data_IF_925939858805
#
_entry.id   IF_925939858805
#
_cell.length_a   1.000
_cell.length_b   1.000
_cell.length_c   1.000
_cell.angle_alpha   90.00
_cell.angle_beta   90.00
_cell.angle_gamma   90.00
#
_symmetry.space_group_name_H-M   'P 1'
#
loop_
_entity.id
_entity.type
_entity.pdbx_description
1 polymer ?
#
# COMPACT_ATOMS: atom_id res chain seq x y z
N UNK A 1 -18.98 29.15 13.53
CA UNK A 1 -18.14 28.70 12.13
C UNK A 1 -18.07 27.33 11.98
N UNK A 2 -17.79 26.89 10.44
CA UNK A 2 -17.78 25.77 9.99
C UNK A 2 -16.63 25.09 9.92
N UNK A 3 -15.60 24.64 10.98
CA UNK A 3 -14.61 23.88 10.39
C UNK A 3 -14.20 22.88 9.38
N UNK A 4 -13.69 23.59 8.44
CA UNK A 4 -13.43 22.04 7.85
C UNK A 4 -12.21 21.90 8.28
N UNK A 5 -11.89 20.04 7.55
CA UNK A 5 -10.99 19.35 8.08
C UNK A 5 -9.77 20.20 7.48
N UNK A 6 -8.59 19.84 8.30
CA UNK A 6 -6.74 20.20 7.98
C UNK A 6 -6.30 19.42 6.65
N UNK A 7 -5.82 20.05 5.84
CA UNK A 7 -4.83 19.16 4.70
C UNK A 7 -4.28 18.08 5.20
N UNK A 8 -4.39 17.11 4.42
CA UNK A 8 -3.76 15.84 4.99
C UNK A 8 -3.86 14.98 3.81
N UNK A 9 -3.06 13.41 4.05
CA UNK A 9 -2.74 13.04 2.63
C UNK A 9 -4.03 11.58 3.10
N UNK A 10 -5.53 11.84 4.00
CA UNK A 10 -5.90 11.13 3.89
C UNK A 10 -7.55 11.81 3.36
N UNK A 11 -8.25 10.33 3.20
CA UNK A 11 -9.99 10.86 2.53
C UNK A 11 -10.21 11.42 3.65
N UNK A 12 -11.14 12.78 3.68
CA UNK A 12 -11.26 13.18 4.86
C UNK A 12 -12.56 14.73 4.09
N UNK A 13 -12.79 14.64 2.63
CA UNK A 13 -14.05 15.50 2.41
C UNK A 13 -15.14 15.27 3.56
N UNK A 14 -15.72 16.71 2.94
CA UNK A 14 -17.47 16.69 3.88
C UNK A 14 -18.32 17.49 3.13
N UNK A 15 -19.51 17.53 3.72
CA UNK A 15 -20.58 17.89 3.03
C UNK A 15 -21.17 19.08 4.43
N UNK A 16 -21.38 20.45 4.13
CA UNK A 16 -21.77 21.33 4.99
C UNK A 16 -23.42 21.36 4.85
N UNK A 17 -24.44 21.92 5.37
CA UNK A 17 -26.41 21.51 4.84
C UNK A 17 -26.73 22.65 5.78
N UNK A 18 -27.37 23.51 5.29
CA UNK A 18 -28.03 24.45 6.10
C UNK A 18 -29.47 24.18 5.76
N UNK A 19 -30.62 24.31 6.68
CA UNK A 19 -32.46 24.47 6.12
C UNK A 19 -32.87 25.70 6.68
N UNK A 20 -33.65 26.07 6.19
CA UNK A 20 -34.60 27.44 6.64
C UNK A 20 -35.34 26.95 7.87
N UNK A 21 -34.45 27.19 9.06
CA UNK A 21 -35.45 27.05 10.57
C UNK A 21 -36.64 27.63 10.99
N UNK A 22 -36.62 28.85 10.47
CA UNK A 22 -38.23 29.66 11.17
C UNK A 22 -38.10 30.77 9.64
N UNK A 23 -39.22 31.50 9.29
CA UNK A 23 -39.80 32.59 9.65
C UNK A 23 -40.47 33.26 9.79
N UNK A 24 -40.44 34.30 10.18
CA UNK A 24 -41.25 35.90 10.33
C UNK A 24 -40.72 36.77 9.82
N UNK A 25 -41.98 37.86 10.23
CA UNK A 25 -42.00 38.91 9.34
C UNK A 25 -42.34 39.45 8.07
N UNK A 26 -42.77 40.27 7.49
CA UNK A 26 -43.25 40.55 5.86
C UNK A 26 -44.84 40.29 6.64
N UNK A 27 -45.13 41.17 5.71
CA UNK A 27 -47.26 41.15 4.81
C UNK A 27 -47.50 40.58 4.41
N UNK A 28 -46.74 39.57 4.13
CA UNK A 28 -47.06 38.59 2.68
C UNK A 28 -48.44 37.50 3.34
N UNK A 29 -49.54 37.63 1.89
CA UNK A 29 -50.34 36.81 2.17
C UNK A 29 -50.48 35.23 2.40
N UNK A 30 -49.04 34.56 1.56
CA UNK A 30 -48.72 33.51 1.71
C UNK A 30 -47.54 32.98 1.65
N UNK A 31 -46.80 33.04 2.54
CA UNK A 31 -45.13 32.81 2.57
C UNK A 31 -44.48 30.99 2.32
N UNK A 32 -44.38 30.31 1.89
CA UNK A 32 -43.64 28.98 1.75
C UNK A 32 -42.66 28.84 1.53
N UNK A 33 -41.31 28.17 2.37
CA UNK A 33 -40.37 27.73 1.98
C UNK A 33 -39.82 26.92 1.27
N UNK A 34 -38.43 26.92 0.70
CA UNK A 34 -38.36 25.35 0.11
C UNK A 34 -37.62 24.92 1.46
N UNK A 35 -38.08 23.59 1.76
CA UNK A 35 -37.75 23.07 3.03
C UNK A 35 -36.33 22.09 2.06
N UNK A 36 -35.85 22.40 0.52
CA UNK A 36 -34.12 21.60 0.58
C UNK A 36 -33.47 22.66 1.27
N UNK A 37 -32.38 21.83 1.82
CA UNK A 37 -31.44 22.32 2.51
C UNK A 37 -30.06 22.50 1.02
N UNK A 38 -29.91 24.37 1.78
CA UNK A 38 -28.55 24.49 1.05
C UNK A 38 -27.24 23.54 1.22
N UNK A 39 -26.50 22.97 0.35
CA UNK A 39 -25.43 21.91 0.64
C UNK A 39 -24.16 23.02 -0.01
N UNK A 40 -23.57 22.71 0.95
CA UNK A 40 -21.66 23.03 0.03
C UNK A 40 -20.83 21.72 0.19
N UNK A 41 -20.64 21.51 -1.03
CA UNK A 41 -19.15 20.23 -0.78
C UNK A 41 -17.92 20.84 -0.43
N UNK A 42 -17.47 20.57 0.22
CA UNK A 42 -16.17 20.73 0.29
C UNK A 42 -15.13 19.36 0.44
N UNK A 43 -14.72 19.37 -1.18
CA UNK A 43 -13.72 19.02 -1.88
C UNK A 43 -12.28 19.07 -1.00
N UNK A 44 -11.51 17.40 -0.65
CA UNK A 44 -10.31 17.35 0.03
C UNK A 44 -9.45 17.84 -1.37
N UNK A 45 -7.99 18.09 -0.43
CA UNK A 45 -7.25 18.23 -1.45
C UNK A 45 -6.36 16.58 -2.42
N UNK A 46 -5.82 16.65 -3.29
CA UNK A 46 -4.86 15.25 -3.55
C UNK A 46 -3.41 15.67 -3.54
N UNK A 47 -3.26 15.04 -2.06
CA UNK A 47 -1.70 14.46 -1.88
C UNK A 47 -1.21 12.93 -2.02
N UNK A 48 0.18 12.97 -2.18
CA UNK A 48 0.51 11.09 -2.62
C UNK A 48 0.89 11.24 -1.43
N UNK A 49 0.55 9.73 -0.89
CA UNK A 49 1.32 8.86 -0.69
C UNK A 49 1.83 7.50 -1.21
N UNK A 50 3.38 7.37 -0.98
CA UNK A 50 4.27 6.14 -1.92
C UNK A 50 4.42 5.23 -1.18
N UNK A 51 4.42 4.25 -1.67
CA UNK A 51 4.70 2.72 -1.57
C UNK A 51 5.76 2.20 -2.01
N UNK A 52 6.92 1.74 -1.61
CA UNK A 52 7.90 1.11 -1.73
C UNK A 52 8.40 -0.29 -1.51
N UNK A 53 9.64 -0.88 -2.39
CA UNK A 53 9.30 -1.93 -1.90
C UNK A 53 11.06 -2.18 -2.11
N UNK A 54 11.52 -3.57 -0.95
CA UNK A 54 12.98 -3.46 -1.17
C UNK A 54 13.27 -5.17 -0.59
N UNK A 55 14.22 -5.87 -1.05
CA UNK A 55 14.79 -7.24 -0.60
C UNK A 55 15.87 -6.67 0.38
N UNK A 56 15.79 -7.33 1.29
CA UNK A 56 16.94 -7.22 2.97
C UNK A 56 18.33 -7.58 2.31
N UNK A 57 18.83 -8.30 1.17
CA UNK A 57 19.82 -8.36 0.59
C UNK A 57 20.25 -8.35 -0.98
N UNK A 58 21.18 -7.99 -1.41
CA UNK A 58 21.26 -8.06 -3.17
C UNK A 58 21.65 -9.41 -3.27
N UNK A 59 21.91 -10.31 -2.78
CA UNK A 59 22.66 -11.71 -2.87
C UNK A 59 22.36 -12.94 -1.58
N UNK A 60 21.83 -14.08 -2.33
CA UNK A 60 21.70 -14.99 -1.18
C UNK A 60 22.06 -16.37 -2.01
N UNK A 61 22.21 -17.42 -1.20
CA UNK A 61 22.59 -18.68 -1.66
C UNK A 61 21.30 -19.82 -1.85
N UNK A 62 21.36 -20.40 -2.49
CA UNK A 62 19.78 -21.43 -2.52
C UNK A 62 19.98 -22.12 -1.38
N UNK A 63 18.28 -22.52 -0.78
CA UNK A 63 17.95 -22.94 0.21
C UNK A 63 18.00 -21.35 1.42
N UNK A 64 18.17 -20.06 1.08
CA UNK A 64 18.03 -18.96 1.90
C UNK A 64 16.60 -18.63 1.80
N UNK A 65 16.47 -17.67 2.77
CA UNK A 65 15.68 -16.74 2.32
C UNK A 65 15.97 -15.18 1.79
N UNK A 66 14.64 -14.97 1.40
CA UNK A 66 14.98 -13.35 1.08
C UNK A 66 13.92 -12.47 1.85
N UNK A 67 13.61 -11.74 2.61
CA UNK A 67 12.93 -10.78 3.40
C UNK A 67 12.11 -9.36 2.27
N UNK A 68 10.87 -9.45 2.25
CA UNK A 68 10.08 -8.25 0.84
C UNK A 68 9.95 -7.58 2.21
N UNK A 69 10.34 -6.11 1.62
CA UNK A 69 9.55 -5.55 2.85
C UNK A 69 9.33 -3.67 1.90
N UNK A 70 8.07 -3.56 2.36
CA UNK A 70 6.85 -2.43 2.13
C UNK A 70 7.25 -1.67 2.68
N UNK A 71 7.45 -0.58 2.31
CA UNK A 71 7.14 0.93 3.21
C UNK A 71 6.28 2.23 2.34
N UNK A 72 5.59 2.80 3.61
CA UNK A 72 4.97 3.59 3.05
C UNK A 72 5.37 4.80 3.46
N UNK A 73 5.11 6.46 2.95
CA UNK A 73 5.34 7.93 3.32
C UNK A 73 4.64 7.96 4.19
N UNK A 74 3.98 7.65 4.69
CA UNK A 74 2.63 7.81 5.66
C UNK A 74 2.02 6.97 6.27
N UNK A 75 1.60 6.81 7.60
CA UNK A 75 1.09 6.07 8.45
C UNK A 75 -0.41 5.40 7.87
N UNK A 76 -0.70 4.12 7.67
CA UNK A 76 -1.84 3.18 7.07
C UNK A 76 -3.20 3.81 8.36
N UNK A 77 -4.31 4.74 8.06
CA UNK A 77 -5.46 4.63 8.82
C UNK A 77 -6.00 3.41 8.96
N UNK A 78 -5.68 2.59 7.74
CA UNK A 78 -6.92 1.28 7.84
C UNK A 78 -5.37 0.03 7.02
N UNK A 79 -5.80 -1.25 7.21
CA UNK A 79 -5.00 -1.67 6.39
C UNK A 79 -4.18 -1.57 5.36
N UNK A 80 -3.17 -1.43 4.53
CA UNK A 80 -2.75 -1.86 3.14
C UNK A 80 -2.26 -3.26 2.65
N UNK A 81 -2.79 -3.49 1.88
CA UNK A 81 -2.62 -5.10 1.26
C UNK A 81 -1.98 -4.66 -0.11
N UNK A 82 -0.29 -5.15 -0.41
CA UNK A 82 0.33 -4.85 -1.13
C UNK A 82 0.73 -6.56 -2.12
N UNK A 83 0.13 -6.26 -3.20
CA UNK A 83 -0.19 -7.78 -4.07
C UNK A 83 1.76 -7.91 -4.67
N UNK A 84 2.58 -8.23 -4.89
CA UNK A 84 3.97 -8.80 -5.70
C UNK A 84 3.61 -9.24 -6.34
N UNK A 85 4.40 -8.85 -7.43
CA UNK A 85 4.53 -9.84 -8.90
C UNK A 85 4.68 -11.67 -8.79
N UNK A 86 5.29 -11.90 -7.56
CA UNK A 86 5.48 -13.33 -7.10
C UNK A 86 4.12 -13.71 -6.80
N UNK A 87 3.40 -13.32 -6.52
CA UNK A 87 2.05 -13.74 -6.11
C UNK A 87 2.18 -13.36 -5.03
N UNK A 88 2.91 -13.07 -3.71
CA UNK A 88 3.00 -12.97 -2.49
C UNK A 88 2.07 -11.50 -2.08
N UNK A 89 1.35 -11.84 -0.88
CA UNK A 89 1.30 -10.73 -0.43
C UNK A 89 2.12 -9.74 1.19
N UNK A 90 2.11 -8.49 1.20
CA UNK A 90 2.11 -7.64 2.19
C UNK A 90 1.04 -6.93 2.96
N UNK A 91 0.99 -7.36 4.29
CA UNK A 91 0.04 -6.26 4.75
C UNK A 91 1.00 -5.13 5.84
N UNK A 92 0.49 -4.21 5.15
CA UNK A 92 1.34 -2.67 6.06
C UNK A 92 -0.11 -2.87 7.14
N UNK A 93 -0.32 -2.55 8.37
CA UNK A 93 -1.20 -2.30 9.54
C UNK A 93 -1.48 -1.06 9.67
N UNK A 94 -2.89 -1.12 10.04
CA UNK A 94 -3.42 0.19 10.56
C UNK A 94 -2.30 0.56 11.74
N UNK A 95 -2.11 2.08 11.46
CA UNK A 95 -1.00 3.34 12.52
C UNK A 95 0.63 3.07 12.25
N UNK A 96 0.82 2.03 11.18
CA UNK A 96 2.33 1.44 10.95
C UNK A 96 2.97 2.07 9.05
N UNK A 97 3.50 2.14 9.06
CA UNK A 97 4.26 2.66 7.17
C UNK A 97 5.18 1.35 6.78
N UNK A 98 5.14 0.50 8.02
CA UNK A 98 6.15 -0.50 7.42
C UNK A 98 5.30 -2.35 7.77
N UNK A 99 5.37 -3.40 6.06
CA UNK A 99 5.04 -4.54 6.03
C UNK A 99 6.02 -5.32 5.84
N UNK A 100 6.40 -7.18 5.91
CA UNK A 100 6.92 -7.74 5.32
C UNK A 100 6.31 -9.12 5.12
N UNK A 101 6.80 -9.75 4.30
CA UNK A 101 6.67 -11.04 3.51
C UNK A 101 7.99 -11.97 3.51
N UNK A 102 8.17 -13.30 3.36
CA UNK A 102 9.71 -13.89 2.98
C UNK A 102 9.26 -14.76 2.16
N UNK A 103 9.91 -15.11 1.32
CA UNK A 103 10.06 -15.66 0.02
C UNK A 103 11.57 -16.69 0.63
N UNK A 104 11.19 -17.92 0.21
CA UNK A 104 11.79 -18.89 0.48
C UNK A 104 12.66 -19.42 -1.22
N UNK A 105 14.06 -19.22 -1.23
CA UNK A 105 14.73 -19.66 -2.59
C UNK A 105 14.63 -21.01 -2.81
N UNK A 106 14.58 -21.60 -4.07
CA UNK A 106 15.11 -23.10 -4.29
C UNK A 106 15.82 -23.73 -3.19
N UNK A 107 15.28 -25.05 -2.52
CA UNK A 107 16.15 -25.75 -1.64
C UNK A 107 18.10 -26.13 -2.53
N UNK A 108 18.49 -26.34 -1.77
CA UNK A 108 20.08 -26.42 -2.52
C UNK A 108 19.73 -27.89 -2.99
N UNK A 109 20.70 -27.67 -4.41
CA UNK A 109 21.20 -29.54 -4.84
C UNK A 109 22.53 -29.23 -5.88
N UNK A 110 22.28 -30.53 -6.48
CA UNK A 110 24.14 -30.70 -6.90
C UNK A 110 24.17 -30.38 -8.60
N UNK A 111 23.38 -29.42 -8.84
CA UNK A 111 22.71 -29.11 -10.49
C UNK A 111 22.90 -27.45 -9.95
N UNK A 112 24.16 -26.75 -10.98
CA UNK A 112 24.09 -25.32 -11.32
C UNK A 112 22.77 -24.80 -11.52
N UNK A 113 22.43 -23.97 -11.02
CA UNK A 113 21.10 -23.19 -11.01
C UNK A 113 20.87 -21.73 -10.51
N UNK A 114 22.30 -21.34 -10.11
CA UNK A 114 22.28 -20.17 -9.95
C UNK A 114 20.97 -18.90 -10.41
N UNK A 115 20.46 -18.49 -10.00
CA UNK A 115 19.17 -17.21 -11.06
C UNK A 115 19.65 -15.82 -10.04
N UNK A 116 18.40 -15.20 -11.07
CA UNK A 116 18.06 -13.90 -10.42
C UNK A 116 16.83 -13.63 -10.18
N UNK A 117 15.89 -13.17 -8.89
CA UNK A 117 14.36 -13.31 -8.47
C UNK A 117 14.42 -11.35 -8.89
N UNK A 118 13.35 -10.88 -9.56
CA UNK A 118 13.33 -9.58 -9.95
C UNK A 118 11.70 -9.78 -9.19
N UNK A 119 11.20 -9.10 -8.10
CA UNK A 119 9.87 -8.61 -7.68
C UNK A 119 9.28 -6.88 -7.69
N UNK A 120 8.54 -7.02 -8.19
CA UNK A 120 8.08 -5.48 -8.13
C UNK A 120 6.40 -5.66 -7.21
N UNK A 121 6.07 -4.34 -7.05
CA UNK A 121 4.45 -4.10 -6.51
C UNK A 121 3.60 -4.31 -7.71
N UNK A 122 2.47 -5.21 -7.87
CA UNK A 122 1.53 -5.42 -8.87
C UNK A 122 0.13 -4.54 -8.57
N UNK A 123 -0.02 -4.72 -7.05
CA UNK A 123 -1.17 -3.96 -6.80
C UNK A 123 -1.07 -3.53 -5.41
N UNK A 124 -1.45 -2.22 -4.89
CA UNK A 124 -1.74 -2.39 -3.78
C UNK A 124 -3.42 -1.51 -3.11
N UNK A 125 -4.00 -1.49 -2.11
CA UNK A 125 -5.33 -1.37 -1.67
C UNK A 125 -5.42 -1.01 -0.34
N UNK A 126 -6.07 -0.38 0.16
CA UNK A 126 -6.21 0.08 1.61
C UNK A 126 -5.79 1.71 1.96
N UNK A 127 -5.41 1.55 3.35
CA UNK A 127 -4.72 3.15 3.70
C UNK A 127 -5.45 4.00 4.23
N UNK A 128 -6.38 4.23 3.44
CA UNK A 128 -7.46 5.60 3.48
C UNK A 128 -6.77 6.41 3.15
N UNK A 129 -5.56 6.83 2.10
CA UNK A 129 -5.05 7.56 1.04
C UNK A 129 -6.08 8.28 0.48
N UNK A 130 -5.82 9.66 0.19
CA UNK A 130 -6.25 10.37 -1.22
C UNK A 130 -5.59 9.97 -2.40
N UNK A 131 -4.43 9.73 -3.12
CA UNK A 131 -3.50 8.91 -3.67
C UNK A 131 -2.71 7.84 -3.19
N UNK A 132 -2.57 6.86 -3.23
CA UNK A 132 -1.17 5.25 -3.35
C UNK A 132 -0.69 5.59 -3.90
N UNK A 133 0.30 6.31 -4.30
CA UNK A 133 1.37 6.13 -5.55
C UNK A 133 2.43 4.58 -5.76
N UNK A 134 2.17 3.94 -6.29
CA UNK A 134 3.30 2.78 -6.43
C UNK A 134 4.83 3.12 -6.97
N UNK A 135 5.95 2.82 -6.13
CA UNK A 135 6.94 2.87 -6.68
C UNK A 135 7.14 1.71 -7.85
N UNK A 136 7.88 1.99 -9.04
CA UNK A 136 7.72 0.44 -9.87
C UNK A 136 9.13 -0.03 -10.04
N UNK A 137 9.91 0.69 -9.00
CA UNK A 137 11.72 -0.27 -8.83
C UNK A 137 11.24 -1.51 -8.69
N UNK A 138 12.20 -2.48 -9.27
CA UNK A 138 12.41 -3.42 -8.60
C UNK A 138 12.80 -4.27 -7.76
N UNK A 139 12.50 -5.21 -6.71
CA UNK A 139 13.52 -5.56 -5.34
C UNK A 139 14.09 -6.94 -6.69
N UNK A 140 15.50 -6.54 -6.58
CA UNK A 140 16.31 -7.88 -7.18
C UNK A 140 16.99 -8.50 -6.44
N UNK A 141 17.21 -9.88 -6.30
CA UNK A 141 18.41 -10.54 -5.71
C UNK A 141 19.05 -11.67 -6.32
N UNK A 142 20.05 -11.70 -6.16
CA UNK A 142 20.97 -12.90 -6.79
C UNK A 142 20.92 -14.47 -6.10
N UNK A 143 20.52 -15.29 -6.74
CA UNK A 143 20.49 -16.47 -6.14
C UNK A 143 21.79 -17.31 -6.73
N UNK A 144 23.28 -17.48 -5.61
CA UNK A 144 24.30 -18.24 -5.95
C UNK A 144 23.94 -19.36 -5.81
N UNK A 145 24.32 -20.23 -6.38
CA UNK A 145 24.61 -21.85 -6.20
C UNK A 145 25.57 -21.86 -5.87
N UNK A 146 25.53 -23.33 -4.71
CA UNK A 146 26.40 -23.70 -3.70
C UNK A 146 27.38 -24.97 -4.19
N UNK A 147 28.73 -24.88 -3.56
CA UNK A 147 29.22 -26.26 -4.83
C UNK A 147 29.05 -27.67 -3.76
N UNK A 148 28.38 -28.41 -4.20
CA UNK A 148 28.56 -29.70 -4.23
C UNK A 148 29.96 -30.72 -4.65
N UNK A 149 30.29 -31.32 -3.63
CA UNK A 149 30.83 -32.72 -4.14
C UNK A 149 30.72 -34.16 -4.58
N UNK A 150 30.47 -34.14 -5.66
CA UNK A 150 29.73 -35.72 -6.14
C UNK A 150 31.28 -36.57 -6.09
N UNK A 151 31.12 -38.27 -5.33
CA UNK A 151 32.30 -39.12 -5.15
C UNK A 151 31.52 -40.10 -6.11
N UNK A 152 32.69 -40.72 -7.04
CA UNK A 152 32.57 -42.37 -7.69
C UNK A 152 33.89 -42.57 -6.96
N UNK A 153 33.24 -44.06 -6.65
CA UNK A 153 34.33 -45.12 -6.34
C UNK A 153 34.16 -46.58 -7.20
N UNK A 154 35.13 -47.01 -7.59
CA UNK A 154 35.44 -48.31 -8.00
C UNK A 154 35.99 -49.42 -7.13
N UNK A 155 35.30 -50.62 -6.99
CA UNK A 155 35.78 -51.81 -5.89
C UNK A 155 36.06 -52.81 -7.11
N UNK A 156 37.32 -53.81 -6.90
CA UNK A 156 37.65 -55.08 -7.72
C UNK A 156 36.53 -56.03 -7.57
#
# INVERSE_FOLDING_TARGET
MFNTPANDVYNNGSTVSTTIAKTEGGNFENLVTDPKAAETAITDSIDNTTVSLSADKASVVEGGDITYTATLTNKAQTDVTVTLSNGQTITIKAGETVGSTVFNTPANDVYNNGSTVSTTIAKTEGGNFENLVTDPKAAETAITDSIDNTTVSLSA
#
